data_IF_871746316675
#
_entry.id   IF_871746316675
#
_cell.length_a   1.000
_cell.length_b   1.000
_cell.length_c   1.000
_cell.angle_alpha   90.00
_cell.angle_beta   90.00
_cell.angle_gamma   90.00
#
_symmetry.space_group_name_H-M   'P 1'
#
loop_
_entity.id
_entity.type
_entity.pdbx_description
1 polymer ?
#
# COMPACT_ATOMS: atom_id res chain seq x y z
N UNK A 1 24.72 -4.48 11.15
CA UNK A 1 23.58 -4.58 11.41
C UNK A 1 23.03 -3.16 10.97
N UNK A 2 22.77 -3.42 9.39
CA UNK A 2 22.20 -1.52 8.62
C UNK A 2 20.83 -1.36 9.28
N UNK A 3 20.58 -0.05 9.80
CA UNK A 3 18.78 -0.21 10.12
C UNK A 3 18.58 0.17 8.58
N UNK A 4 17.91 -0.48 7.68
CA UNK A 4 16.61 0.07 6.82
C UNK A 4 15.34 0.94 7.67
N UNK A 5 15.85 1.90 7.47
CA UNK A 5 15.02 2.70 8.35
C UNK A 5 14.15 3.18 6.96
N UNK A 6 13.19 2.66 6.75
CA UNK A 6 12.52 3.08 5.70
C UNK A 6 11.39 4.12 6.29
N UNK A 7 11.95 5.43 5.99
CA UNK A 7 11.48 7.01 6.13
C UNK A 7 10.45 7.75 5.46
N UNK A 8 10.00 8.72 5.74
CA UNK A 8 8.47 8.79 5.39
C UNK A 8 9.36 10.61 3.89
N UNK A 9 10.77 10.40 4.56
CA UNK A 9 11.24 11.56 3.65
C UNK A 9 11.72 10.79 2.54
N UNK A 10 12.12 9.57 2.40
CA UNK A 10 12.65 8.97 1.57
C UNK A 10 11.57 8.20 0.34
N UNK A 11 10.68 8.40 1.10
CA UNK A 11 8.95 8.30 -0.16
C UNK A 11 8.46 9.22 -0.51
N UNK A 12 8.60 10.75 -0.10
CA UNK A 12 8.60 11.99 -1.05
C UNK A 12 9.58 12.45 -2.39
N UNK A 13 10.73 11.73 -1.88
CA UNK A 13 11.79 11.67 -3.50
C UNK A 13 11.00 10.84 -4.49
N UNK A 14 10.31 10.16 -4.43
CA UNK A 14 9.53 9.63 -5.35
C UNK A 14 8.52 10.22 -6.75
N UNK A 15 8.59 11.04 -7.06
CA UNK A 15 7.88 11.79 -8.16
C UNK A 15 7.55 11.46 -9.48
N UNK A 16 6.71 10.62 -9.42
CA UNK A 16 6.88 10.07 -10.75
C UNK A 16 7.14 8.43 -10.58
N UNK A 17 6.69 7.30 -11.32
CA UNK A 17 7.32 6.09 -11.68
C UNK A 17 8.21 5.98 -13.13
N UNK A 18 8.74 5.30 -13.17
CA UNK A 18 9.73 4.98 -13.98
C UNK A 18 9.44 3.37 -14.93
N UNK A 19 9.34 2.80 -14.25
CA UNK A 19 9.00 1.41 -14.06
C UNK A 19 7.35 0.97 -13.26
N UNK A 20 6.39 0.01 -13.87
CA UNK A 20 5.87 -0.90 -13.25
C UNK A 20 6.39 -2.13 -12.99
N UNK A 21 6.48 -2.64 -11.89
CA UNK A 21 6.06 -3.92 -11.48
C UNK A 21 4.70 -4.67 -11.38
N UNK A 22 5.10 -6.10 -11.99
CA UNK A 22 4.05 -6.59 -11.94
C UNK A 22 3.51 -7.57 -10.66
N UNK A 23 2.42 -7.60 -9.97
CA UNK A 23 2.12 -8.29 -9.01
C UNK A 23 2.57 -10.10 -9.26
N UNK A 24 3.50 -10.90 -8.59
CA UNK A 24 3.66 -12.11 -8.94
C UNK A 24 2.03 -12.79 -8.89
N UNK A 25 1.27 -12.87 -7.83
CA UNK A 25 0.21 -13.23 -8.14
C UNK A 25 -1.22 -12.70 -8.78
N UNK A 26 -1.03 -11.77 -8.19
CA UNK A 26 -2.23 -10.79 -9.10
C UNK A 26 -2.08 -10.27 -10.52
N UNK A 27 -1.64 -10.97 -11.45
CA UNK A 27 -1.08 -10.53 -12.18
C UNK A 27 -1.57 -9.03 -13.19
N UNK A 28 -3.12 -8.93 -12.61
CA UNK A 28 -4.01 -8.11 -12.85
C UNK A 28 -3.23 -6.41 -11.97
N UNK A 29 -2.31 -6.47 -11.04
CA UNK A 29 -1.98 -5.41 -10.27
C UNK A 29 -0.84 -5.03 -10.66
N UNK A 30 -0.41 -3.86 -11.02
CA UNK A 30 1.02 -3.12 -11.27
C UNK A 30 0.65 -2.31 -9.98
N UNK A 31 2.33 -2.24 -9.85
CA UNK A 31 3.14 -1.08 -8.48
C UNK A 31 4.21 -0.14 -9.43
N UNK A 32 4.45 0.76 -8.74
CA UNK A 32 5.18 1.95 -8.95
C UNK A 32 6.55 1.57 -8.27
N UNK A 33 7.76 1.88 -8.47
CA UNK A 33 8.82 2.10 -7.70
C UNK A 33 9.01 2.35 -6.10
N UNK A 34 8.04 3.71 -6.02
CA UNK A 34 8.27 3.61 -4.68
C UNK A 34 7.36 2.84 -3.96
N UNK A 35 6.00 1.77 -4.27
CA UNK A 35 5.49 1.18 -3.51
C UNK A 35 6.22 -0.33 -3.56
N UNK A 36 7.16 -0.22 -4.62
CA UNK A 36 8.23 -1.26 -4.53
C UNK A 36 9.70 -1.34 -3.52
N UNK A 37 9.86 0.58 -3.28
CA UNK A 37 10.38 0.58 -2.27
C UNK A 37 10.17 0.64 -0.90
N UNK A 38 8.99 0.54 -0.92
CA UNK A 38 7.92 0.05 0.21
C UNK A 38 8.30 -1.03 1.11
N UNK A 39 8.08 -1.74 0.01
CA UNK A 39 7.96 -3.40 -0.20
C UNK A 39 9.24 -4.35 -0.02
N UNK A 40 10.56 -3.26 -0.22
CA UNK A 40 12.51 -4.01 0.02
C UNK A 40 12.53 -3.47 1.47
N UNK A 41 12.27 -1.82 1.75
CA UNK A 41 13.04 -1.47 2.50
C UNK A 41 12.24 -1.98 3.56
N UNK A 42 10.87 -1.99 3.62
CA UNK A 42 9.94 -2.21 5.00
C UNK A 42 9.87 -3.55 5.33
N UNK A 43 10.13 -4.48 4.18
CA UNK A 43 10.23 -5.79 4.03
C UNK A 43 8.35 -6.23 4.34
N UNK A 44 7.42 -5.43 3.76
CA UNK A 44 6.21 -5.51 3.63
C UNK A 44 5.30 -5.78 2.26
N UNK A 45 6.57 -7.06 1.70
CA UNK A 45 5.69 -7.25 0.56
C UNK A 45 4.06 -7.89 1.08
N UNK A 46 3.98 -8.37 1.95
CA UNK A 46 2.23 -8.98 2.77
C UNK A 46 1.55 -7.87 2.80
N UNK A 47 1.84 -6.84 2.77
CA UNK A 47 0.99 -5.01 2.37
C UNK A 47 0.38 -5.10 0.70
N UNK A 48 1.26 -5.84 -0.08
CA UNK A 48 0.73 -5.91 -1.57
C UNK A 48 0.16 -6.83 -1.86
N UNK A 49 0.48 -7.76 -1.57
CA UNK A 49 -0.44 -9.06 -1.32
C UNK A 49 -1.58 -8.69 -0.75
N UNK A 50 -2.10 -8.13 0.43
CA UNK A 50 -3.35 -7.90 0.57
C UNK A 50 -4.26 -7.36 -0.31
N UNK A 51 -3.88 -5.92 -0.52
CA UNK A 51 -3.98 -4.99 -1.18
C UNK A 51 -4.35 -5.47 -2.78
N UNK A 52 -3.23 -6.30 -3.44
CA UNK A 52 -3.59 -7.18 -4.55
C UNK A 52 -5.13 -8.13 -4.38
N UNK A 53 -5.17 -8.93 -3.26
CA UNK A 53 -6.41 -10.18 -3.08
C UNK A 53 -7.67 -9.22 -2.67
N UNK A 54 -7.66 -8.00 -2.34
CA UNK A 54 -8.52 -7.33 -1.80
C UNK A 54 -9.59 -6.97 -3.21
N UNK A 55 -8.41 -6.68 -4.38
CA UNK A 55 -9.16 -6.25 -5.70
C UNK A 55 -9.79 -7.87 -5.94
N UNK A 56 -9.61 -8.54 -5.56
CA UNK A 56 -10.79 -9.85 -5.67
C UNK A 56 -12.27 -9.85 -5.34
N UNK A 57 -12.40 -8.59 -3.99
CA UNK A 57 -13.40 -8.24 -4.25
C UNK A 57 -14.23 -7.47 -4.60
N UNK A 58 -15.96 -8.06 -5.43
CA UNK A 58 -16.29 -7.06 -6.15
C UNK A 58 -16.50 -5.80 -5.69
N UNK A 59 -16.85 -5.57 -4.20
CA UNK A 59 -17.32 -4.01 -4.09
C UNK A 59 -16.10 -3.17 -3.97
N UNK A 60 -14.84 -3.24 -3.48
CA UNK A 60 -13.34 -2.53 -3.90
C UNK A 60 -12.67 -2.79 -5.40
N UNK A 61 -13.03 -4.46 -6.14
CA UNK A 61 -12.48 -3.92 -7.35
C UNK A 61 -13.72 -2.92 -8.30
N UNK A 62 -14.92 -2.60 -7.54
CA UNK A 62 -15.84 -1.83 -8.40
C UNK A 62 -15.45 0.01 -8.31
N UNK A 63 -14.65 0.26 -7.66
CA UNK A 63 -13.89 1.60 -7.00
C UNK A 63 -12.94 1.62 -8.16
N UNK A 64 -12.93 2.68 -8.87
CA UNK A 64 -12.33 3.45 -9.61
C UNK A 64 -10.70 3.71 -8.98
N UNK A 65 -10.90 4.60 -7.89
CA UNK A 65 -10.00 4.94 -7.23
C UNK A 65 -10.21 4.63 -5.64
N UNK A 66 -8.90 3.81 -5.30
CA UNK A 66 -9.26 3.02 -3.65
C UNK A 66 -7.91 3.65 -2.95
N UNK A 67 -7.73 4.40 -1.73
CA UNK A 67 -7.01 5.18 -0.87
C UNK A 67 -7.18 3.46 -0.03
N UNK A 68 -6.01 3.30 0.12
CA UNK A 68 -5.07 2.44 1.09
C UNK A 68 -4.57 2.61 1.74
N UNK A 69 -4.94 2.81 3.38
CA UNK A 69 -4.11 3.49 4.67
C UNK A 69 -4.11 2.56 5.35
N UNK A 70 -2.40 2.40 5.79
CA UNK A 70 -1.92 1.28 7.03
C UNK A 70 -1.57 2.10 7.77
N UNK A 71 -2.07 1.76 8.79
CA UNK A 71 -1.89 2.35 10.50
C UNK A 71 -1.70 2.03 11.53
N UNK A 72 -0.24 2.04 12.11
CA UNK A 72 0.61 0.71 12.97
C UNK A 72 -0.28 1.49 14.30
N UNK A 73 -0.72 0.87 15.49
CA UNK A 73 -0.72 1.43 16.90
C UNK A 73 0.38 0.72 17.78
N UNK A 74 0.06 1.13 18.99
CA UNK A 74 1.21 0.98 20.05
C UNK A 74 1.47 -0.20 19.99
N UNK A 75 1.05 -1.68 19.56
CA UNK A 75 0.93 -2.42 20.76
C UNK A 75 1.25 -3.21 19.09
N UNK A 76 2.38 -3.16 18.36
CA UNK A 76 2.56 -3.75 16.87
C UNK A 76 1.14 -4.21 16.11
N UNK A 77 0.43 -3.85 16.38
CA UNK A 77 -0.85 -3.81 15.71
C UNK A 77 -1.04 -3.25 14.34
N UNK A 78 -1.93 -3.15 13.47
CA UNK A 78 -2.06 -2.16 12.47
C UNK A 78 -3.46 -2.34 12.03
N UNK A 79 -4.15 -1.19 11.39
CA UNK A 79 -5.67 -1.14 10.72
C UNK A 79 -4.97 -1.05 9.11
N UNK A 80 -5.75 -2.08 8.55
CA UNK A 80 -5.71 -1.39 7.01
C UNK A 80 -7.22 -1.03 6.68
N UNK A 81 -7.26 0.01 6.28
CA UNK A 81 -8.17 0.58 5.91
C UNK A 81 -8.38 0.85 4.42
N UNK A 82 -9.51 0.97 3.92
CA UNK A 82 -9.52 1.02 2.02
C UNK A 82 -11.09 2.50 2.39
N UNK A 83 -10.63 3.37 1.46
CA UNK A 83 -11.47 4.32 1.26
C UNK A 83 -11.57 4.64 -0.36
N UNK A 84 -13.00 5.00 -0.66
CA UNK A 84 -13.64 5.53 -2.19
C UNK A 84 -13.37 6.65 -2.59
N UNK A 85 -12.45 7.60 -1.96
CA UNK A 85 -11.96 9.16 -2.09
C UNK A 85 -13.21 9.89 -1.78
N UNK A 86 -14.43 9.34 -1.58
CA UNK A 86 -15.82 10.20 -1.22
C UNK A 86 -15.69 10.12 0.54
N UNK A 87 -14.53 9.78 1.18
CA UNK A 87 -14.47 9.61 2.69
C UNK A 87 -15.40 8.41 2.94
N UNK A 88 -15.86 7.50 1.70
CA UNK A 88 -16.61 6.21 2.41
C UNK A 88 -15.24 5.30 2.87
N UNK A 89 -15.83 4.57 3.61
CA UNK A 89 -14.58 3.48 3.95
C UNK A 89 -15.36 2.18 3.89
N UNK A 90 -14.76 1.31 2.44
CA UNK A 90 -15.46 0.47 1.87
C UNK A 90 -14.52 -0.62 2.28
N UNK A 91 -13.74 -1.06 2.91
CA UNK A 91 -12.57 -1.64 4.01
C UNK A 91 -12.05 -1.65 4.72
N UNK A 92 -11.84 -2.27 5.92
CA UNK A 92 -11.51 -2.46 6.97
C UNK A 92 -10.68 -3.90 7.30
N UNK A 93 -9.60 -3.71 7.49
CA UNK A 93 -8.87 -5.05 8.22
C UNK A 93 -7.94 -4.66 9.22
N UNK A 94 -8.23 -5.20 10.50
CA UNK A 94 -7.46 -5.38 11.76
C UNK A 94 -6.16 -6.34 11.44
N UNK A 95 -4.99 -6.36 11.52
CA UNK A 95 -3.68 -6.76 11.44
C UNK A 95 -3.23 -6.92 12.70
N UNK A 96 -3.50 -7.93 13.85
CA UNK A 96 -3.25 -8.65 14.93
C UNK A 96 -1.30 -7.99 15.32
N UNK A 97 -0.35 -8.33 14.38
CA UNK A 97 0.57 -8.11 14.39
C UNK A 97 1.41 -7.46 13.26
N UNK A 98 2.04 -6.81 13.01
CA UNK A 98 3.29 -6.28 12.01
C UNK A 98 4.32 -5.27 12.76
N UNK A 99 5.39 -5.98 11.51
CA UNK A 99 6.92 -5.32 12.00
C UNK A 99 7.44 -4.54 11.00
N UNK A 100 6.16 -3.69 10.38
CA UNK A 100 6.32 -2.54 9.52
C UNK A 100 6.93 -1.36 9.97
N UNK A 101 8.27 -0.38 9.54
CA UNK A 101 8.38 0.37 10.52
C UNK A 101 8.00 1.88 10.50
N UNK A 102 7.45 1.91 9.64
CA UNK A 102 6.03 3.47 9.57
C UNK A 102 5.02 3.43 10.64
N UNK A 103 4.79 4.32 11.16
CA UNK A 103 3.56 4.76 12.12
C UNK A 103 2.23 4.38 11.25
N UNK A 104 2.54 4.95 10.13
CA UNK A 104 1.41 5.48 9.00
C UNK A 104 1.72 5.48 7.28
N UNK A 105 1.25 4.97 6.42
CA UNK A 105 1.71 4.38 5.12
C UNK A 105 0.32 4.76 4.38
N UNK A 106 0.15 5.63 3.52
CA UNK A 106 -1.02 5.38 2.58
C UNK A 106 -0.67 5.43 0.87
N UNK A 107 -1.37 4.71 0.35
CA UNK A 107 -1.08 3.76 -0.97
C UNK A 107 -2.40 4.36 -1.49
N UNK A 108 -2.27 4.61 -3.06
CA UNK A 108 -3.46 4.88 -4.02
C UNK A 108 -3.33 3.56 -4.91
N UNK A 109 -4.89 3.19 -5.25
CA UNK A 109 -5.45 2.35 -6.18
C UNK A 109 -5.82 2.81 -7.33
N UNK A 110 -5.42 2.73 -8.35
CA UNK A 110 -6.27 3.41 -9.76
C UNK A 110 -5.66 2.40 -10.54
N UNK A 111 -6.80 2.16 -12.02
CA UNK A 111 -6.56 1.69 -13.16
C UNK A 111 -5.87 0.31 -13.26
N UNK A 112 -5.94 -0.36 -12.16
CA UNK A 112 -4.87 -1.68 -11.49
C UNK A 112 -3.55 -1.18 -11.45
N UNK A 113 -3.05 -0.26 -10.67
CA UNK A 113 -1.81 -0.09 -10.78
C UNK A 113 -1.58 0.99 -9.03
N UNK A 114 -1.02 0.44 -8.64
CA UNK A 114 -0.60 0.32 -7.08
C UNK A 114 0.07 1.86 -6.90
N UNK A 115 -0.05 2.89 -6.09
CA UNK A 115 1.38 3.58 -6.32
C UNK A 115 0.80 4.74 -5.07
N UNK A 116 2.05 5.25 -4.61
CA UNK A 116 2.70 6.33 -2.97
C UNK A 116 1.67 7.66 -3.98
N UNK A 117 0.91 8.28 -2.77
CA UNK A 117 0.35 9.76 -2.88
C UNK A 117 1.31 10.73 -3.31
N UNK A 118 2.67 10.36 -3.85
CA UNK A 118 3.25 11.20 -3.97
C UNK A 118 3.91 10.82 -5.72
N UNK A 119 2.73 9.66 -6.09
CA UNK A 119 3.27 9.35 -7.70
C UNK A 119 2.42 9.75 -8.34
N UNK A 120 1.20 10.04 -7.69
CA UNK A 120 -0.11 10.07 -8.14
C UNK A 120 -0.55 11.57 -8.80
#
# INVERSE_FOLDING_TARGET
MSQKTLTETDLRQFTGTEQWYRHPFARKVLYTDGVKHVADCGEAYWLLDEIAFAQGIPVIAAEQFQLWRLKLTSTNSASLDCEDGNMNLVFTKLIPFTDFPLDEITFFFTDNVLMLPSEY
#
